data_IF_641653179331
#
_entry.id   IF_641653179331
#
_cell.length_a   1.000
_cell.length_b   1.000
_cell.length_c   1.000
_cell.angle_alpha   90.00
_cell.angle_beta   90.00
_cell.angle_gamma   90.00
#
_symmetry.space_group_name_H-M   'P 1'
#
loop_
_entity.id
_entity.type
_entity.pdbx_description
1 polymer ?
#
# COMPACT_ATOMS: atom_id res chain seq x y z
N UNK A 1 85.97 -30.28 -5.38
CA UNK A 1 85.01 -28.97 -5.68
C UNK A 1 85.87 -27.98 -5.41
N UNK A 2 85.11 -26.95 -6.70
CA UNK A 2 86.15 -25.85 -6.96
C UNK A 2 86.29 -25.09 -5.78
N UNK A 3 87.47 -24.19 -5.26
CA UNK A 3 87.03 -23.14 -4.68
C UNK A 3 86.76 -21.68 -5.32
N UNK A 4 87.34 -22.01 -6.97
CA UNK A 4 87.04 -21.02 -7.46
C UNK A 4 85.57 -20.34 -7.81
N UNK A 5 84.44 -20.89 -7.49
CA UNK A 5 82.86 -20.97 -7.78
C UNK A 5 82.46 -20.84 -6.26
N UNK A 6 83.22 -20.75 -5.21
CA UNK A 6 82.91 -20.20 -3.62
C UNK A 6 82.77 -19.08 -3.26
N UNK A 7 83.96 -17.61 -4.03
CA UNK A 7 83.58 -16.39 -3.93
C UNK A 7 82.89 -15.96 -4.53
N UNK A 8 82.26 -16.15 -5.82
CA UNK A 8 81.23 -15.31 -6.75
C UNK A 8 79.86 -15.91 -5.61
N UNK A 9 79.64 -16.84 -5.15
CA UNK A 9 78.59 -17.58 -4.12
C UNK A 9 78.32 -16.76 -3.05
N UNK A 10 79.66 -16.67 -2.20
CA UNK A 10 79.42 -16.06 -0.97
C UNK A 10 79.32 -14.51 -1.18
N UNK A 11 79.28 -13.94 -2.18
CA UNK A 11 79.05 -12.59 -2.82
C UNK A 11 78.24 -12.31 -3.05
N UNK A 12 76.78 -13.19 -3.91
CA UNK A 12 75.98 -13.24 -4.17
C UNK A 12 75.03 -13.78 -3.18
N UNK A 13 75.30 -14.62 -2.12
CA UNK A 13 74.52 -14.94 -1.07
C UNK A 13 74.83 -13.30 -0.13
N UNK A 14 75.72 -12.85 0.09
CA UNK A 14 76.31 -11.39 0.71
C UNK A 14 75.13 -10.20 0.63
N UNK A 15 75.15 -10.63 -0.96
CA UNK A 15 73.90 -9.13 -1.52
C UNK A 15 72.63 -9.52 -1.20
N UNK A 16 72.02 -10.84 -1.22
CA UNK A 16 70.72 -11.37 -1.29
C UNK A 16 70.61 -11.44 0.40
N UNK A 17 71.48 -11.35 0.92
CA UNK A 17 70.64 -11.32 2.44
C UNK A 17 70.65 -9.96 2.97
N UNK A 18 71.48 -8.49 1.82
CA UNK A 18 71.11 -7.51 2.37
C UNK A 18 70.39 -6.86 1.34
N UNK A 19 69.79 -7.46 0.24
CA UNK A 19 68.47 -6.99 -0.45
C UNK A 19 67.61 -7.48 0.41
N UNK A 20 67.38 -8.81 1.26
CA UNK A 20 66.32 -9.16 2.07
C UNK A 20 66.56 -8.37 3.23
N UNK A 21 67.47 -7.91 3.57
CA UNK A 21 67.61 -7.22 4.43
C UNK A 21 66.45 -5.96 5.09
N UNK A 22 67.10 -5.14 3.69
CA UNK A 22 65.94 -3.74 3.41
C UNK A 22 65.00 -4.28 3.13
N UNK A 23 64.08 -5.29 2.30
CA UNK A 23 62.94 -5.68 2.18
C UNK A 23 62.15 -5.33 3.87
N UNK A 24 62.64 -6.32 4.40
CA UNK A 24 62.01 -6.99 5.93
C UNK A 24 61.75 -5.63 6.63
N UNK A 25 62.85 -4.38 6.57
CA UNK A 25 62.95 -3.15 7.24
C UNK A 25 62.20 -2.21 6.61
N UNK A 26 62.04 -2.25 5.36
CA UNK A 26 60.96 -1.73 4.64
C UNK A 26 59.59 -2.16 4.46
N UNK A 27 59.52 -2.92 4.82
CA UNK A 27 57.81 -3.81 5.03
C UNK A 27 56.76 -3.40 5.87
N UNK A 28 57.23 -3.04 6.77
CA UNK A 28 56.27 -2.71 7.89
C UNK A 28 55.95 -1.03 7.53
N UNK A 29 56.93 -0.20 6.62
CA UNK A 29 56.51 0.91 6.14
C UNK A 29 55.50 0.79 5.06
N UNK A 30 55.79 -0.35 4.20
CA UNK A 30 54.64 -0.38 3.30
C UNK A 30 53.35 -0.84 3.69
N UNK A 31 53.22 -1.72 4.70
CA UNK A 31 52.10 -2.02 5.37
C UNK A 31 51.07 -1.48 5.89
N UNK A 32 51.84 -0.21 6.75
CA UNK A 32 51.27 0.99 7.55
C UNK A 32 50.49 1.73 6.42
N UNK A 33 51.36 1.94 5.34
CA UNK A 33 51.01 2.94 4.08
C UNK A 33 49.60 1.98 3.62
N UNK A 34 49.94 1.33 3.07
CA UNK A 34 48.26 0.83 2.76
C UNK A 34 47.54 0.25 3.23
N UNK A 35 47.28 -0.09 4.45
CA UNK A 35 46.62 0.34 5.89
C UNK A 35 45.69 1.63 5.74
N UNK A 36 46.70 2.40 5.73
CA UNK A 36 46.36 3.82 5.83
C UNK A 36 45.35 4.48 4.56
N UNK A 37 46.26 4.30 3.26
CA UNK A 37 45.21 4.43 2.17
C UNK A 37 44.14 3.33 2.45
N UNK A 38 43.80 2.48 2.78
CA UNK A 38 42.09 1.57 2.73
C UNK A 38 41.20 2.19 3.81
N UNK A 39 42.14 2.45 4.92
CA UNK A 39 41.39 3.04 5.73
C UNK A 39 40.55 4.40 5.07
N UNK A 40 41.49 4.95 4.16
CA UNK A 40 41.13 6.69 3.79
C UNK A 40 39.80 6.04 2.96
N UNK A 41 39.90 5.76 1.92
CA UNK A 41 38.90 4.98 1.18
C UNK A 41 37.78 4.43 1.67
N UNK A 42 37.95 3.55 2.83
CA UNK A 42 37.11 3.00 3.60
C UNK A 42 35.84 4.31 4.44
N UNK A 43 36.96 4.88 4.65
CA UNK A 43 36.14 6.38 5.57
C UNK A 43 35.33 7.22 4.60
N UNK A 44 35.88 7.62 3.21
CA UNK A 44 35.38 8.63 2.29
C UNK A 44 34.00 7.67 1.84
N UNK A 45 34.30 6.47 1.53
CA UNK A 45 33.12 5.46 0.91
C UNK A 45 31.58 5.37 2.26
N UNK A 46 32.70 5.29 3.52
CA UNK A 46 31.09 5.59 4.84
C UNK A 46 30.46 6.75 4.83
N UNK A 47 31.58 7.60 4.50
CA UNK A 47 30.75 9.26 4.42
C UNK A 47 29.61 9.80 3.07
N UNK A 48 30.31 8.88 2.42
CA UNK A 48 29.27 9.26 1.21
C UNK A 48 27.92 8.35 1.15
N UNK A 49 28.18 7.41 1.43
CA UNK A 49 26.69 6.63 1.31
C UNK A 49 26.21 6.66 2.28
N UNK A 50 26.84 7.53 4.16
CA UNK A 50 26.01 8.39 4.87
C UNK A 50 25.13 9.42 4.23
N UNK A 51 26.01 10.33 3.58
CA UNK A 51 25.45 11.59 3.03
C UNK A 51 24.43 11.19 2.29
N UNK A 52 24.63 10.12 1.16
CA UNK A 52 23.21 9.88 0.56
C UNK A 52 22.24 9.29 0.80
N UNK A 53 22.14 8.56 2.14
CA UNK A 53 21.15 8.04 2.88
C UNK A 53 20.15 8.93 3.40
N UNK A 54 21.21 9.96 4.20
CA UNK A 54 20.36 10.84 4.32
C UNK A 54 19.19 12.03 3.48
N UNK A 55 19.85 11.90 2.22
CA UNK A 55 19.36 12.82 0.90
C UNK A 55 18.11 11.88 0.64
N UNK A 56 18.45 10.59 0.52
CA UNK A 56 17.76 9.69 0.16
C UNK A 56 16.46 9.66 1.44
N UNK A 57 16.63 9.18 2.17
CA UNK A 57 15.51 9.83 3.36
C UNK A 57 14.88 11.06 3.75
N UNK A 58 15.44 12.51 3.04
CA UNK A 58 14.87 13.55 3.14
C UNK A 58 13.63 13.66 1.64
N UNK A 59 14.37 12.80 0.57
CA UNK A 59 13.67 12.71 -0.38
C UNK A 59 12.28 12.57 -0.22
N UNK A 60 12.30 10.83 0.39
CA UNK A 60 11.57 10.01 0.55
C UNK A 60 10.73 10.50 1.75
N UNK A 61 10.42 11.31 2.07
CA UNK A 61 9.75 12.42 3.53
C UNK A 61 9.03 13.22 2.77
N UNK A 62 9.76 13.77 1.56
CA UNK A 62 8.87 14.95 0.58
C UNK A 62 7.80 14.29 0.01
N UNK A 63 8.09 13.39 -0.62
CA UNK A 63 7.76 12.57 -1.85
C UNK A 63 6.33 12.03 -1.18
N UNK A 64 6.41 11.05 -0.15
CA UNK A 64 5.48 10.94 1.14
C UNK A 64 4.11 11.71 1.16
N UNK A 65 4.84 12.95 1.74
CA UNK A 65 3.93 14.35 2.05
C UNK A 65 3.37 14.88 0.63
N UNK A 66 3.39 14.96 -0.29
CA UNK A 66 3.29 15.01 -1.65
C UNK A 66 2.24 14.02 -2.22
N UNK A 67 2.29 12.78 -2.23
CA UNK A 67 1.01 12.09 -1.75
C UNK A 67 0.13 11.80 -1.39
N UNK A 68 0.50 12.09 0.19
CA UNK A 68 -0.21 12.30 0.99
C UNK A 68 -1.54 13.95 0.49
N UNK A 69 -0.81 15.10 0.25
CA UNK A 69 -1.52 15.85 -0.38
C UNK A 69 -2.25 15.65 -1.55
N UNK A 70 -1.36 15.26 -3.12
CA UNK A 70 -2.61 14.61 -3.82
C UNK A 70 -3.29 13.81 -3.75
N UNK A 71 -3.93 12.97 -2.24
CA UNK A 71 -4.49 11.71 -2.26
C UNK A 71 -5.71 12.67 -1.83
N UNK A 72 -5.92 13.81 -1.05
CA UNK A 72 -6.73 14.49 0.02
C UNK A 72 -7.62 15.26 -1.09
N UNK A 73 -6.78 15.86 -1.61
CA UNK A 73 -6.94 16.78 -2.68
C UNK A 73 -7.93 15.82 -3.72
N UNK A 74 -7.58 15.20 -4.00
CA UNK A 74 -8.60 14.07 -5.01
C UNK A 74 -9.58 13.42 -4.47
N UNK A 75 -9.87 12.96 -3.39
CA UNK A 75 -11.10 12.91 -2.40
C UNK A 75 -11.63 13.93 -2.02
N UNK A 76 -11.15 15.43 -2.18
CA UNK A 76 -11.89 16.20 -1.69
C UNK A 76 -12.66 16.68 -3.28
N UNK A 77 -11.64 16.58 -3.98
CA UNK A 77 -12.74 16.91 -5.54
C UNK A 77 -13.90 16.27 -5.99
N UNK A 78 -13.42 14.53 -5.95
CA UNK A 78 -14.38 13.61 -6.06
C UNK A 78 -15.92 13.46 -5.13
N UNK A 79 -15.84 14.61 -3.97
CA UNK A 79 -16.62 14.94 -3.26
C UNK A 79 -16.27 14.12 -1.93
N UNK A 80 -16.47 14.40 -0.48
CA UNK A 80 -16.63 14.28 0.87
C UNK A 80 -17.64 13.22 0.98
N UNK A 81 -18.97 13.10 0.40
CA UNK A 81 -19.84 12.83 0.24
C UNK A 81 -20.22 11.74 -1.55
N UNK A 82 -20.45 10.17 -1.25
CA UNK A 82 -20.18 9.59 -2.47
C UNK A 82 -21.21 8.46 -2.12
N UNK A 83 -22.41 8.20 -3.33
CA UNK A 83 -23.24 7.83 -3.52
C UNK A 83 -23.13 6.53 -4.09
N UNK A 84 -22.73 4.94 -4.64
CA UNK A 84 -22.78 4.09 -5.09
C UNK A 84 -24.02 3.48 -5.41
N UNK A 85 -24.65 2.47 -6.50
CA UNK A 85 -25.57 1.99 -6.48
C UNK A 85 -24.81 0.34 -7.13
N UNK A 86 -24.73 -0.51 -6.35
CA UNK A 86 -24.51 -1.75 -6.97
C UNK A 86 -25.73 -2.95 -7.32
N UNK A 87 -26.06 -3.21 -8.56
CA UNK A 87 -27.11 -3.98 -9.03
C UNK A 87 -26.75 -5.35 -8.78
N UNK A 88 -27.69 -6.23 -8.05
CA UNK A 88 -27.08 -7.76 -7.94
C UNK A 88 -27.13 -8.60 -9.29
N UNK A 89 -26.76 -9.65 -9.53
CA UNK A 89 -27.07 -10.64 -10.23
C UNK A 89 -28.10 -10.94 -9.81
N UNK A 90 -29.08 -11.69 -11.05
CA UNK A 90 -30.59 -11.93 -10.80
C UNK A 90 -30.21 -13.59 -10.80
N UNK A 91 -30.75 -14.07 -9.64
CA UNK A 91 -30.43 -15.28 -9.05
C UNK A 91 -31.67 -16.38 -9.94
N UNK A 92 -31.46 -17.89 -10.02
CA UNK A 92 -31.69 -18.65 -11.01
C UNK A 92 -33.48 -18.80 -10.72
N UNK A 93 -33.54 -18.47 -9.79
CA UNK A 93 -35.19 -18.81 -8.71
C UNK A 93 -36.42 -17.63 -9.27
N UNK A 94 -35.50 -16.50 -9.52
CA UNK A 94 -36.00 -15.06 -10.06
C UNK A 94 -36.48 -15.52 -11.39
N UNK A 95 -35.44 -16.03 -12.18
CA UNK A 95 -35.41 -16.27 -13.50
C UNK A 95 -36.42 -16.53 -14.27
N UNK A 96 -36.79 -17.97 -13.51
CA UNK A 96 -38.25 -18.71 -13.66
C UNK A 96 -39.45 -17.91 -13.18
N UNK A 97 -39.21 -16.91 -12.32
CA UNK A 97 -40.72 -16.06 -12.20
C UNK A 97 -40.64 -15.16 -12.71
N UNK A 98 -41.31 -15.11 -14.54
CA UNK A 98 -41.16 -14.15 -15.11
C UNK A 98 -42.32 -12.95 -15.18
N UNK A 99 -42.24 -12.40 -13.68
CA UNK A 99 -43.25 -11.39 -13.17
C UNK A 99 -42.98 -10.30 -12.66
N UNK A 100 -41.50 -9.94 -12.96
CA UNK A 100 -40.89 -8.35 -12.83
C UNK A 100 -40.77 -7.58 -14.21
N UNK A 101 -41.98 -7.09 -14.78
CA UNK A 101 -41.52 -6.01 -15.84
C UNK A 101 -40.68 -5.20 -15.33
N UNK A 102 -39.87 -5.34 -14.61
CA UNK A 102 -38.64 -4.08 -13.99
C UNK A 102 -37.53 -4.01 -14.91
N UNK A 103 -37.41 -3.24 -15.80
CA UNK A 103 -35.94 -3.24 -16.96
C UNK A 103 -34.87 -1.97 -16.55
N UNK A 104 -33.95 -2.82 -16.38
CA UNK A 104 -32.59 -2.09 -15.67
C UNK A 104 -32.27 -1.61 -16.72
N UNK A 105 -31.61 -0.61 -17.15
CA UNK A 105 -30.57 -0.47 -18.07
C UNK A 105 -29.46 0.58 -17.91
N UNK A 106 -28.57 0.76 -18.14
CA UNK A 106 -26.95 1.52 -17.94
C UNK A 106 -26.62 2.23 -18.98
N UNK A 107 -26.13 3.36 -19.21
CA UNK A 107 -25.52 4.06 -20.21
C UNK A 107 -24.52 3.60 -20.29
N UNK A 108 -23.96 3.56 -21.33
CA UNK A 108 -22.83 3.07 -22.05
C UNK A 108 -21.60 4.25 -22.10
N UNK A 109 -22.21 5.00 -22.11
CA UNK A 109 -20.77 6.11 -21.79
C UNK A 109 -20.83 6.87 -20.53
N UNK A 110 -21.52 6.76 -19.75
CA UNK A 110 -21.73 7.23 -18.58
C UNK A 110 -21.98 6.36 -17.33
N UNK A 111 -20.94 5.73 -16.48
CA UNK A 111 -21.28 4.59 -15.28
C UNK A 111 -21.81 5.35 -14.07
N UNK A 112 -21.91 6.40 -14.38
CA UNK A 112 -23.25 7.22 -13.34
C UNK A 112 -24.37 6.71 -13.30
N UNK A 113 -24.79 6.88 -14.43
CA UNK A 113 -26.51 6.78 -14.71
C UNK A 113 -26.82 5.56 -14.88
N UNK A 114 -28.27 5.37 -14.27
CA UNK A 114 -28.98 4.09 -14.03
C UNK A 114 -30.56 4.55 -14.89
N UNK A 115 -30.69 3.68 -15.70
CA UNK A 115 -31.98 3.60 -16.03
C UNK A 115 -33.22 2.58 -15.24
N UNK A 116 -34.09 3.12 -14.95
CA UNK A 116 -35.26 2.02 -14.38
C UNK A 116 -36.67 2.11 -15.29
N UNK A 117 -37.09 1.24 -15.68
CA UNK A 117 -37.92 1.19 -17.10
C UNK A 117 -39.51 0.40 -15.67
N UNK A 118 -40.49 0.82 -15.26
CA UNK A 118 -41.32 0.23 -14.30
C UNK A 118 -42.97 0.65 -15.29
N UNK A 119 -43.51 -0.26 -15.78
CA UNK A 119 -44.96 -0.20 -15.93
C UNK A 119 -45.00 0.66 -17.12
N UNK A 120 -44.03 1.08 -18.14
CA UNK A 120 -43.78 1.92 -19.21
C UNK A 120 -43.35 3.34 -18.92
N UNK A 121 -43.24 3.64 -17.65
CA UNK A 121 -42.30 5.21 -17.37
C UNK A 121 -40.81 4.58 -16.95
N UNK A 122 -39.94 5.49 -17.36
CA UNK A 122 -38.53 5.30 -17.44
C UNK A 122 -37.88 6.53 -16.69
N UNK A 123 -37.06 6.15 -15.07
CA UNK A 123 -37.00 6.81 -14.06
C UNK A 123 -35.44 6.86 -14.48
N UNK A 124 -34.49 7.65 -14.21
CA UNK A 124 -33.01 7.80 -14.20
C UNK A 124 -32.92 8.51 -13.09
N UNK A 125 -31.30 7.56 -12.71
CA UNK A 125 -31.07 8.04 -11.22
C UNK A 125 -29.39 8.34 -11.77
N UNK A 126 -29.16 9.71 -11.51
CA UNK A 126 -27.95 9.99 -11.40
C UNK A 126 -26.91 9.98 -9.68
N UNK A 127 -25.74 9.15 -9.83
CA UNK A 127 -25.28 8.50 -8.82
C UNK A 127 -23.47 9.14 -8.64
N UNK A 128 -22.96 8.94 -7.89
CA UNK A 128 -21.34 8.62 -8.19
C UNK A 128 -20.67 7.55 -9.01
N UNK A 129 -21.50 6.61 -9.25
CA UNK A 129 -21.30 5.15 -10.28
C UNK A 129 -22.31 4.11 -9.94
N UNK A 130 -22.43 3.59 -10.64
CA UNK A 130 -23.28 2.08 -11.08
C UNK A 130 -22.80 0.77 -11.21
N UNK A 131 -22.58 -0.10 -10.31
CA UNK A 131 -22.11 -1.38 -10.57
C UNK A 131 -23.24 -1.57 -11.08
N UNK A 132 -22.69 -2.40 -12.50
CA UNK A 132 -23.94 -3.67 -12.98
C UNK A 132 -23.56 -4.81 -12.47
N UNK A 133 -24.30 -6.08 -12.91
CA UNK A 133 -25.04 -7.30 -11.94
C UNK A 133 -23.11 -7.68 -12.33
N UNK A 134 -22.35 -7.85 -13.59
CA UNK A 134 -21.10 -8.05 -13.48
C UNK A 134 -20.42 -7.88 -12.72
N UNK A 135 -20.29 -6.61 -12.08
CA UNK A 135 -19.56 -5.94 -11.44
C UNK A 135 -18.99 -6.84 -9.94
N UNK A 136 -17.17 -6.85 -9.52
CA UNK A 136 -16.83 -8.15 -9.12
C UNK A 136 -16.74 -7.20 -8.03
N UNK A 137 -16.07 -7.99 -6.58
CA UNK A 137 -15.29 -7.57 -5.43
C UNK A 137 -14.49 -6.51 -5.26
N UNK A 138 -13.94 -6.58 -6.30
CA UNK A 138 -12.39 -6.40 -6.55
C UNK A 138 -12.79 -4.89 -7.35
N UNK A 139 -13.73 -4.78 -7.66
CA UNK A 139 -13.92 -3.38 -8.79
C UNK A 139 -14.90 -2.45 -7.83
N UNK A 140 -16.02 -2.76 -6.91
CA UNK A 140 -16.21 -1.88 -6.07
C UNK A 140 -15.38 -1.99 -5.22
N UNK A 141 -14.72 -2.68 -4.43
CA UNK A 141 -13.19 -2.24 -3.21
C UNK A 141 -12.28 -1.22 -3.83
N UNK A 142 -11.99 -1.39 -5.21
CA UNK A 142 -11.14 -0.09 -5.74
C UNK A 142 -11.36 1.28 -5.79
N UNK A 143 -13.11 1.29 -5.68
CA UNK A 143 -13.54 2.92 -5.93
C UNK A 143 -12.99 3.43 -4.47
N UNK A 144 -13.81 2.29 -2.98
CA UNK A 144 -13.69 2.85 -2.27
C UNK A 144 -12.06 2.88 -1.66
N UNK A 145 -11.12 1.99 -1.76
CA UNK A 145 -10.39 2.01 -1.44
C UNK A 145 -9.41 3.48 -1.13
N UNK A 146 -9.36 4.09 -1.45
CA UNK A 146 -9.18 5.99 -2.06
C UNK A 146 -9.35 6.42 -0.40
N UNK A 147 -11.21 5.89 -0.31
CA UNK A 147 -11.54 6.54 1.19
C UNK A 147 -10.69 5.16 2.77
N UNK A 148 -10.35 4.18 2.47
CA UNK A 148 -9.97 3.47 3.15
C UNK A 148 -8.24 3.59 3.64
N UNK A 149 -8.04 4.72 2.47
CA UNK A 149 -6.16 4.98 2.34
C UNK A 149 -6.31 6.16 3.37
N UNK A 150 -7.52 7.14 3.14
CA UNK A 150 -7.53 8.36 3.99
C UNK A 150 -8.11 8.04 5.43
N UNK A 151 -8.76 7.00 5.84
CA UNK A 151 -8.24 6.57 7.13
C UNK A 151 -7.06 6.83 7.58
N UNK A 152 -5.96 6.18 7.34
CA UNK A 152 -4.96 5.68 7.26
C UNK A 152 -4.20 6.93 7.98
N UNK A 153 -4.43 8.11 7.07
CA UNK A 153 -3.68 9.81 6.97
C UNK A 153 -4.59 10.23 8.28
N UNK A 154 -5.35 9.64 9.05
CA UNK A 154 -6.35 10.34 10.19
C UNK A 154 -7.69 10.83 10.01
N UNK A 155 -8.26 11.00 8.77
CA UNK A 155 -9.50 10.80 8.20
C UNK A 155 -10.53 10.11 8.74
N UNK A 156 -12.12 10.58 9.32
CA UNK A 156 -12.72 9.81 9.71
C UNK A 156 -13.75 9.15 8.40
N UNK A 157 -13.81 8.23 8.15
CA UNK A 157 -14.55 7.50 7.34
C UNK A 157 -15.88 6.38 7.81
N UNK A 158 -16.59 6.96 6.63
CA UNK A 158 -17.82 5.76 7.50
C UNK A 158 -18.28 5.45 5.75
N UNK A 159 -18.03 3.89 5.78
CA UNK A 159 -19.27 3.16 4.65
C UNK A 159 -20.33 2.45 5.44
N UNK A 160 -21.51 2.65 4.79
CA UNK A 160 -22.68 2.17 5.00
C UNK A 160 -23.04 1.41 3.72
N UNK A 161 -23.74 0.47 3.59
CA UNK A 161 -24.63 -0.54 2.75
C UNK A 161 -26.76 -0.24 2.99
N UNK A 162 -26.93 0.47 1.97
CA UNK A 162 -28.60 0.61 2.06
C UNK A 162 -28.78 -0.34 0.75
N UNK A 163 -30.28 -0.59 1.11
CA UNK A 163 -31.50 -1.39 0.26
C UNK A 163 -31.98 -2.35 1.10
N UNK A 164 -33.07 -3.16 0.52
CA UNK A 164 -33.81 -3.70 1.13
C UNK A 164 -33.27 -5.50 1.53
N UNK A 165 -34.08 -6.11 2.39
CA UNK A 165 -33.71 -7.83 2.47
C UNK A 165 -33.25 -8.11 1.19
N UNK A 166 -31.94 -9.25 1.19
CA UNK A 166 -31.92 -9.82 -0.35
C UNK A 166 -31.24 -8.80 -1.13
N UNK A 167 -30.62 -7.31 -1.10
CA UNK A 167 -30.39 -6.73 -1.81
C UNK A 167 -28.78 -7.14 -2.12
N UNK A 168 -27.87 -7.92 -1.38
CA UNK A 168 -26.99 -7.64 -1.40
C UNK A 168 -26.09 -7.10 -0.45
N UNK A 169 -26.42 -6.47 0.27
CA UNK A 169 -25.91 -5.37 1.52
C UNK A 169 -24.27 -6.43 2.29
N UNK A 170 -25.18 -7.37 2.97
CA UNK A 170 -23.69 -8.37 3.38
C UNK A 170 -23.29 -8.71 2.50
N UNK A 171 -23.53 -9.29 1.08
CA UNK A 171 -22.61 -9.77 0.29
C UNK A 171 -21.58 -8.57 -0.31
N UNK A 172 -21.81 -7.47 -0.06
CA UNK A 172 -21.07 -6.23 -0.61
C UNK A 172 -20.09 -5.84 0.43
N UNK A 173 -20.48 -5.98 2.43
CA UNK A 173 -19.81 -5.33 3.08
C UNK A 173 -18.74 -7.17 3.56
N UNK A 174 -19.08 -7.62 3.83
CA UNK A 174 -18.75 -8.65 4.07
C UNK A 174 -18.26 -9.78 3.12
N UNK A 175 -18.89 -10.23 2.10
CA UNK A 175 -18.22 -11.02 1.37
C UNK A 175 -18.89 -12.54 1.52
N UNK A 176 -18.14 -13.32 0.82
CA UNK A 176 -18.05 -15.25 0.84
C UNK A 176 -16.52 -15.11 1.31
N UNK A 177 -16.37 -16.45 1.60
CA UNK A 177 -14.83 -16.44 2.15
C UNK A 177 -13.85 -17.08 0.98
N UNK A 178 -14.19 -16.83 -0.04
CA UNK A 178 -13.59 -17.11 -1.15
C UNK A 178 -13.29 -15.73 -2.05
N UNK A 179 -14.40 -14.69 -1.92
CA UNK A 179 -14.44 -13.93 -2.38
C UNK A 179 -15.26 -12.61 -1.00
N UNK A 180 -14.23 -12.21 -0.55
CA UNK A 180 -14.34 -11.25 0.57
C UNK A 180 -15.16 -9.73 0.31
N UNK A 181 -15.51 -9.17 1.09
CA UNK A 181 -16.41 -8.08 0.71
C UNK A 181 -15.16 -6.65 1.28
N UNK A 182 -15.99 -5.59 1.43
CA UNK A 182 -14.66 -4.18 1.47
C UNK A 182 -14.56 -4.17 2.99
N UNK A 183 -14.93 -5.27 3.85
CA UNK A 183 -14.51 -5.08 5.69
C UNK A 183 -13.41 -5.84 5.51
N UNK A 184 -13.32 -7.30 4.95
CA UNK A 184 -11.82 -7.85 4.94
C UNK A 184 -10.69 -7.08 3.98
N UNK A 185 -11.09 -6.68 2.81
CA UNK A 185 -10.30 -6.23 2.12
C UNK A 185 -9.91 -4.86 2.47
N UNK A 186 -10.51 -4.12 3.12
CA UNK A 186 -10.35 -2.74 4.18
C UNK A 186 -9.05 -3.51 5.09
N UNK A 187 -9.72 -3.87 5.73
CA UNK A 187 -8.67 -4.36 7.23
C UNK A 187 -6.91 -4.73 6.37
N UNK A 188 -7.37 -5.87 5.55
CA UNK A 188 -6.14 -6.30 4.93
C UNK A 188 -5.18 -5.18 4.42
N UNK A 189 -5.42 -4.15 3.98
CA UNK A 189 -4.70 -3.11 3.13
C UNK A 189 -4.56 -2.27 4.42
N UNK A 190 -4.74 -2.07 5.45
CA UNK A 190 -4.79 -1.38 6.67
C UNK A 190 -3.65 -1.54 7.36
N UNK A 191 -3.72 -3.57 7.94
CA UNK A 191 -2.66 -4.23 8.06
C UNK A 191 -1.12 -3.98 7.19
N UNK A 192 -1.61 -4.13 5.87
CA UNK A 192 -0.42 -3.94 4.87
C UNK A 192 0.80 -2.49 4.99
N UNK A 193 -0.70 -1.55 4.88
CA UNK A 193 -0.01 0.30 4.97
C UNK A 193 0.95 0.36 6.36
N UNK A 194 0.37 -0.48 7.63
CA UNK A 194 0.81 -0.05 8.71
C UNK A 194 2.55 -0.79 8.90
N UNK A 195 2.30 -2.12 7.94
CA UNK A 195 3.57 -2.96 8.64
C UNK A 195 4.70 -2.23 7.46
N UNK A 196 4.01 -1.00 6.35
CA UNK A 196 5.51 -0.76 5.41
C UNK A 196 5.64 0.60 6.21
N UNK A 197 4.72 0.97 7.08
CA UNK A 197 5.52 1.62 7.40
C UNK A 197 6.00 2.04 9.22
N UNK A 198 7.08 0.94 9.33
CA UNK A 198 8.06 0.53 10.25
C UNK A 198 8.49 1.65 11.59
N UNK A 199 8.01 2.75 11.65
CA UNK A 199 8.58 3.75 12.19
C UNK A 199 7.32 5.03 12.44
N UNK A 200 5.86 4.35 12.60
CA UNK A 200 4.88 4.89 13.00
C UNK A 200 4.52 4.39 14.62
N UNK A 201 4.78 5.04 15.56
CA UNK A 201 4.30 4.39 17.04
C UNK A 201 2.68 4.72 16.68
N UNK A 202 1.93 4.18 16.06
CA UNK A 202 0.29 4.15 15.73
C UNK A 202 -0.07 3.16 16.82
N UNK A 203 -0.62 3.73 18.03
CA UNK A 203 -1.63 2.79 19.07
C UNK A 203 -2.85 2.35 18.32
N UNK A 204 -3.54 1.31 17.95
CA UNK A 204 -3.85 0.58 17.43
C UNK A 204 -5.27 1.78 17.87
N UNK A 205 -6.27 2.37 16.94
CA UNK A 205 -7.52 3.06 17.16
C UNK A 205 -8.05 1.82 17.25
N UNK A 206 -9.05 2.30 18.15
CA UNK A 206 -10.13 1.49 18.59
C UNK A 206 -11.17 1.61 17.65
N UNK A 207 -10.76 0.65 16.54
CA UNK A 207 -11.75 0.65 15.35
C UNK A 207 -12.93 -0.56 15.70
N UNK A 208 -14.06 0.19 15.74
CA UNK A 208 -15.20 0.07 16.66
C UNK A 208 -16.28 -1.21 15.79
N UNK A 209 -15.86 -2.47 14.74
CA UNK A 209 -16.94 -2.62 14.26
C UNK A 209 -18.33 -2.95 15.35
N UNK A 210 -19.23 -2.65 14.52
CA UNK A 210 -20.28 -2.65 15.19
C UNK A 210 -21.29 -3.32 13.70
N UNK A 211 -21.82 -4.63 14.18
CA UNK A 211 -22.82 -5.20 13.39
C UNK A 211 -24.19 -5.21 14.02
N UNK A 212 -24.57 -4.11 13.59
CA UNK A 212 -26.43 -3.50 14.67
C UNK A 212 -26.91 -4.67 13.11
N UNK A 213 -28.27 -5.39 13.75
CA UNK A 213 -28.97 -6.37 13.10
C UNK A 213 -29.80 -5.82 12.20
N UNK A 214 -29.67 -4.78 11.56
CA UNK A 214 -30.75 -4.36 10.33
C UNK A 214 -29.94 -3.24 9.99
N UNK A 215 -28.81 -2.78 9.79
CA UNK A 215 -27.85 -1.95 8.72
C UNK A 215 -26.56 -2.38 9.47
N UNK A 216 -25.84 -2.62 7.70
CA UNK A 216 -24.49 -3.04 7.74
C UNK A 216 -23.58 -1.78 7.77
N UNK A 217 -22.85 -1.65 8.95
CA UNK A 217 -22.11 -0.60 8.43
C UNK A 217 -20.90 -0.22 9.38
N UNK A 218 -19.70 0.13 8.51
CA UNK A 218 -18.34 0.41 9.10
C UNK A 218 -17.94 1.53 9.36
N UNK A 219 -17.44 1.53 10.26
CA UNK A 219 -17.31 3.02 11.39
C UNK A 219 -15.70 3.13 11.38
N UNK A 220 -15.04 3.64 10.55
CA UNK A 220 -13.33 4.37 10.99
C UNK A 220 -13.42 5.38 11.25
N UNK A 221 -12.67 5.71 12.55
CA UNK A 221 -12.79 7.21 13.22
C UNK A 221 -12.25 6.74 14.72
N UNK A 222 -11.94 8.35 15.38
CA UNK A 222 -11.02 8.42 16.52
C UNK A 222 -11.48 8.64 17.75
N UNK A 223 -12.82 8.74 17.44
CA UNK A 223 -13.88 9.10 18.65
C UNK A 223 -15.13 8.67 18.73
N UNK A 224 -15.12 8.06 20.14
CA UNK A 224 -16.57 7.14 20.13
C UNK A 224 -17.89 7.88 19.77
N UNK A 225 -18.55 6.77 19.36
CA UNK A 225 -20.11 7.13 18.76
C UNK A 225 -20.64 7.90 19.26
N UNK A 226 -20.91 9.29 18.90
CA UNK A 226 -22.10 9.97 19.29
C UNK A 226 -23.47 8.62 19.02
N UNK A 227 -24.31 8.22 19.96
CA UNK A 227 -25.32 7.99 19.94
C UNK A 227 -26.61 8.76 19.56
N UNK A 228 -27.09 8.21 18.15
CA UNK A 228 -28.33 8.11 17.72
C UNK A 228 -29.58 7.57 17.66
N UNK A 229 -29.86 7.51 18.42
CA UNK A 229 -31.40 7.03 18.94
C UNK A 229 -32.44 7.20 17.95
N UNK A 230 -32.53 6.90 16.65
CA UNK A 230 -33.91 7.37 15.81
C UNK A 230 -34.80 6.77 16.80
N UNK A 231 -35.66 7.70 17.13
CA UNK A 231 -36.92 7.23 17.73
C UNK A 231 -38.46 7.16 16.63
#
# INVERSE_FOLDING_TARGET
MNLLSLHPALRTLTSDYNCLKRQVQEFPFMLEKAIGEAKQEICQVISDVSSTNEELLRKYKREMNLRKKCHNELVRLKGNIRVFCRVRPVSQEEQDSADSKTMLSFDSEDDAVLYLCNKGKTMTFDLDKVFAPHATQEEVFQEVQSLVTSCIDGFNVCIFAYGQTGSGKTFTMEGVLDNPGINQRALRLLFSEVTDKLDWDYKSPSAWWRSTTRCCGTFWGKTPPISWTLS
#
